data_IF_457604392920
#
_entry.id   IF_457604392920
#
_cell.length_a   1.000
_cell.length_b   1.000
_cell.length_c   1.000
_cell.angle_alpha   90.00
_cell.angle_beta   90.00
_cell.angle_gamma   90.00
#
_symmetry.space_group_name_H-M   'P 1'
#
loop_
_entity.id
_entity.type
_entity.pdbx_description
1 polymer ?
#
# COMPACT_ATOMS: atom_id res chain seq x y z
N UNK A 1 14.57 50.95 14.87
CA UNK A 1 13.80 50.01 15.69
C UNK A 1 12.64 49.14 14.62
N UNK A 2 13.00 47.77 15.00
CA UNK A 2 11.81 46.63 14.54
C UNK A 2 11.37 46.44 13.24
N UNK A 3 11.84 45.81 12.31
CA UNK A 3 11.17 45.29 11.42
C UNK A 3 10.60 43.97 11.52
N UNK A 4 9.41 43.97 11.13
CA UNK A 4 8.81 42.51 11.51
C UNK A 4 8.27 41.86 10.65
N UNK A 5 9.47 40.82 9.67
CA UNK A 5 9.18 40.19 8.76
C UNK A 5 8.32 39.01 9.27
N UNK A 6 7.07 39.40 8.90
CA UNK A 6 6.18 37.77 8.96
C UNK A 6 6.61 36.88 7.85
N UNK A 7 7.92 35.86 8.22
CA UNK A 7 8.63 34.65 7.27
C UNK A 7 7.30 33.62 7.66
N UNK A 8 6.41 34.08 6.38
CA UNK A 8 4.87 32.46 6.36
C UNK A 8 5.55 31.43 6.24
N UNK A 9 4.73 30.06 6.99
CA UNK A 9 5.76 28.83 7.19
C UNK A 9 5.14 28.28 5.92
N UNK A 10 4.88 28.35 4.65
CA UNK A 10 4.07 28.39 3.63
C UNK A 10 4.66 27.44 2.89
N UNK A 11 5.77 27.26 2.71
CA UNK A 11 6.42 26.59 1.17
C UNK A 11 7.23 24.72 1.84
N UNK A 12 6.81 24.87 2.65
CA UNK A 12 7.20 23.11 3.50
C UNK A 12 6.21 22.08 2.63
N UNK A 13 5.12 22.47 2.11
CA UNK A 13 4.12 21.46 1.22
C UNK A 13 5.36 21.05 0.09
N UNK A 14 5.85 19.80 0.29
CA UNK A 14 6.19 18.92 -0.68
C UNK A 14 5.26 18.29 -1.43
N UNK A 15 5.37 17.88 -2.91
CA UNK A 15 4.26 17.13 -3.95
C UNK A 15 4.40 15.47 -3.56
N UNK A 16 3.68 14.88 -2.57
CA UNK A 16 3.85 14.02 -2.56
C UNK A 16 3.53 13.13 -3.43
N UNK A 17 4.56 11.95 -3.35
CA UNK A 17 4.72 11.07 -4.22
C UNK A 17 3.47 9.66 -4.37
N UNK A 18 2.86 10.21 -5.47
CA UNK A 18 1.53 8.83 -5.14
C UNK A 18 2.32 7.82 -6.28
N UNK A 19 2.96 6.12 -5.11
CA UNK A 19 2.89 5.58 -6.17
C UNK A 19 1.70 4.77 -6.61
N UNK A 20 2.24 4.17 -7.69
CA UNK A 20 1.21 3.39 -8.37
C UNK A 20 0.82 2.01 -7.67
N UNK A 21 2.33 1.78 -7.18
CA UNK A 21 1.67 0.18 -5.70
C UNK A 21 2.25 0.71 -4.47
N UNK A 22 1.58 1.25 -3.79
CA UNK A 22 1.36 1.80 -1.97
C UNK A 22 2.42 0.94 -1.53
N UNK A 23 2.70 0.04 -1.34
CA UNK A 23 3.82 -1.08 -0.96
C UNK A 23 4.82 -1.21 -1.55
N UNK A 24 5.38 -0.83 -2.71
CA UNK A 24 6.45 -0.52 -3.05
C UNK A 24 8.13 -0.58 -2.49
N UNK A 25 8.85 -1.32 -2.16
CA UNK A 25 9.83 -1.34 -1.21
C UNK A 25 9.55 -1.48 0.05
N UNK A 26 8.06 -2.26 0.24
CA UNK A 26 8.42 -2.36 1.83
C UNK A 26 7.66 -3.62 1.96
N UNK A 27 7.40 -4.53 1.10
CA UNK A 27 7.26 -5.71 0.98
C UNK A 27 8.39 -6.80 0.93
N UNK A 28 9.25 -7.54 1.65
CA UNK A 28 10.23 -8.03 2.15
C UNK A 28 10.11 -9.97 1.67
N UNK A 29 11.12 -10.09 0.69
CA UNK A 29 11.37 -11.86 0.65
C UNK A 29 11.51 -12.31 1.91
N UNK A 30 10.74 -13.12 2.74
CA UNK A 30 11.21 -14.04 3.53
C UNK A 30 13.03 -14.73 3.44
N UNK A 31 12.93 -15.28 2.15
CA UNK A 31 14.43 -15.75 2.04
C UNK A 31 15.19 -15.59 1.69
N UNK A 32 15.17 -14.43 0.54
CA UNK A 32 16.40 -13.92 0.56
C UNK A 32 16.86 -12.43 0.97
N UNK A 33 15.51 -12.11 1.77
CA UNK A 33 15.72 -10.60 2.09
C UNK A 33 15.49 -9.09 1.41
N UNK A 34 15.64 -9.25 0.05
CA UNK A 34 15.22 -8.40 -0.77
C UNK A 34 13.87 -7.50 -0.84
N UNK A 35 13.65 -6.51 -1.54
CA UNK A 35 12.54 -6.48 -1.66
C UNK A 35 11.78 -6.93 -2.69
N UNK A 36 10.20 -7.08 -2.56
CA UNK A 36 9.91 -7.69 -3.82
C UNK A 36 9.30 -6.71 -4.73
N UNK A 37 9.03 -6.58 -6.18
CA UNK A 37 8.64 -5.80 -7.05
C UNK A 37 7.59 -6.05 -7.47
N UNK A 38 6.62 -4.81 -7.66
CA UNK A 38 5.44 -5.40 -8.17
C UNK A 38 5.35 -5.34 -9.72
N UNK A 39 4.60 -6.89 -10.05
CA UNK A 39 4.59 -7.45 -11.37
C UNK A 39 2.89 -7.58 -11.36
N UNK A 40 2.77 -6.94 -12.95
CA UNK A 40 1.04 -6.94 -13.43
C UNK A 40 0.63 -7.47 -14.71
N UNK A 41 0.00 -8.37 -14.81
CA UNK A 41 0.14 -9.51 -16.02
C UNK A 41 -1.18 -8.46 -17.21
N UNK A 42 -1.54 -9.06 -18.60
CA UNK A 42 -2.03 -8.14 -18.96
C UNK A 42 -4.17 -7.57 -18.40
N UNK A 43 -3.76 -6.50 -19.34
CA UNK A 43 -5.54 -5.96 -18.94
C UNK A 43 -6.75 -6.67 -19.52
N UNK A 44 -7.50 -6.80 -18.28
CA UNK A 44 -8.68 -7.43 -18.86
C UNK A 44 -9.83 -6.91 -18.72
N UNK A 45 -11.02 -7.06 -19.45
CA UNK A 45 -12.12 -6.04 -19.21
C UNK A 45 -13.43 -7.15 -18.80
N UNK A 46 -14.16 -6.49 -17.28
CA UNK A 46 -14.99 -7.36 -16.83
C UNK A 46 -16.13 -6.56 -17.31
N UNK A 47 -17.13 -7.90 -16.88
CA UNK A 47 -18.32 -7.57 -17.64
C UNK A 47 -19.00 -6.80 -17.28
N UNK A 48 -18.77 -6.25 -16.10
CA UNK A 48 -18.91 -4.54 -16.16
C UNK A 48 -18.38 -3.22 -17.26
N UNK A 49 -17.54 -3.89 -17.92
CA UNK A 49 -16.80 -2.64 -19.10
C UNK A 49 -15.76 -2.33 -18.63
N UNK A 50 -15.27 -2.66 -17.09
CA UNK A 50 -14.18 -1.91 -16.54
C UNK A 50 -12.67 -2.74 -16.85
N UNK A 51 -11.69 -1.57 -17.28
CA UNK A 51 -10.48 -2.53 -17.48
C UNK A 51 -9.66 -2.61 -15.44
N UNK A 52 -9.63 -3.74 -15.75
CA UNK A 52 -8.84 -4.34 -14.60
C UNK A 52 -7.40 -5.08 -14.59
N UNK A 53 -6.88 -4.93 -13.99
CA UNK A 53 -4.85 -5.84 -14.20
C UNK A 53 -4.85 -6.50 -12.70
N UNK A 54 -4.85 -7.72 -12.90
CA UNK A 54 -3.63 -8.72 -11.85
C UNK A 54 -2.46 -7.90 -11.44
N UNK A 55 -2.57 -7.58 -10.42
CA UNK A 55 -0.92 -7.06 -9.96
C UNK A 55 -0.61 -7.99 -8.62
N UNK A 56 0.44 -8.42 -8.54
CA UNK A 56 1.16 -8.96 -7.42
C UNK A 56 2.52 -8.72 -7.32
N UNK A 57 2.77 -8.78 -5.51
CA UNK A 57 4.58 -8.61 -5.25
C UNK A 57 4.61 -9.66 -5.41
N UNK A 58 6.25 -10.00 -6.07
CA UNK A 58 7.20 -10.85 -6.29
C UNK A 58 8.36 -10.90 -5.96
N UNK A 59 8.99 -12.02 -5.58
CA UNK A 59 10.56 -11.81 -5.67
C UNK A 59 11.40 -11.95 -7.07
N UNK A 60 12.18 -10.29 -6.92
CA UNK A 60 12.81 -9.64 -8.07
C UNK A 60 13.82 -11.28 -8.57
N UNK A 61 14.72 -12.40 -7.72
CA UNK A 61 15.22 -12.98 -8.15
C UNK A 61 14.95 -14.37 -8.36
N UNK A 62 13.52 -14.58 -8.25
CA UNK A 62 12.89 -15.51 -8.73
C UNK A 62 13.12 -15.84 -9.85
N UNK A 63 13.00 -14.84 -10.78
CA UNK A 63 13.25 -15.08 -12.26
C UNK A 63 14.65 -15.49 -12.69
N UNK A 64 15.65 -15.19 -11.76
CA UNK A 64 16.74 -15.64 -12.00
C UNK A 64 17.54 -16.80 -11.79
N UNK A 65 16.52 -17.41 -10.92
CA UNK A 65 16.94 -18.34 -10.30
C UNK A 65 17.41 -18.77 -8.94
N UNK A 66 17.89 -17.64 -8.39
CA UNK A 66 19.08 -17.10 -7.25
C UNK A 66 17.97 -16.93 -5.98
N UNK A 67 16.93 -17.14 -6.12
CA UNK A 67 15.53 -17.41 -4.69
C UNK A 67 14.91 -18.43 -5.01
N UNK A 68 14.24 -19.29 -3.88
CA UNK A 68 13.70 -20.64 -4.39
C UNK A 68 11.92 -19.81 -4.00
N UNK A 69 11.74 -18.75 -3.32
CA UNK A 69 10.41 -17.84 -3.02
C UNK A 69 9.85 -17.99 -4.66
N UNK A 70 8.68 -18.33 -5.00
CA UNK A 70 8.33 -18.34 -6.17
C UNK A 70 6.17 -17.82 -5.82
N UNK A 71 6.30 -17.37 -4.81
CA UNK A 71 5.32 -16.70 -4.20
C UNK A 71 4.70 -15.41 -5.15
N UNK A 72 3.66 -15.31 -5.32
CA UNK A 72 2.87 -14.23 -5.87
C UNK A 72 1.57 -13.61 -4.49
N UNK A 73 2.53 -12.69 -3.78
CA UNK A 73 1.61 -11.51 -3.18
C UNK A 73 0.41 -10.95 -3.90
N UNK A 74 -0.82 -11.20 -3.73
CA UNK A 74 -1.91 -9.98 -4.50
C UNK A 74 -1.93 -8.86 -4.03
N UNK A 75 -1.57 -7.49 -4.59
CA UNK A 75 -1.24 -6.16 -4.48
C UNK A 75 -2.58 -5.56 -3.65
N UNK A 76 -3.84 -6.30 -4.04
CA UNK A 76 -5.23 -5.28 -3.51
C UNK A 76 -5.24 -6.24 -1.97
N UNK A 77 -5.16 -7.43 -2.23
CA UNK A 77 -5.17 -7.95 -0.65
C UNK A 77 -4.12 -7.62 0.12
N UNK A 78 -3.04 -7.44 0.02
CA UNK A 78 -2.16 -7.02 1.05
C UNK A 78 -2.18 -5.75 1.54
N UNK A 79 -2.84 -4.76 0.21
CA UNK A 79 -3.26 -3.11 0.40
C UNK A 79 -4.33 -3.14 1.66
N UNK A 80 -5.06 -4.37 1.20
CA UNK A 80 -6.30 -4.28 2.21
C UNK A 80 -5.88 -4.52 4.18
N UNK A 81 -5.30 -5.81 3.25
CA UNK A 81 -4.35 -6.49 5.32
C UNK A 81 -3.46 -4.93 5.74
N UNK A 82 -2.57 -4.21 5.04
CA UNK A 82 -1.83 -3.42 5.64
C UNK A 82 -2.96 -1.82 6.47
N UNK A 83 -3.48 -1.51 5.34
CA UNK A 83 -4.87 -0.39 5.23
C UNK A 83 -5.81 -0.83 7.25
N UNK A 84 -6.29 -1.84 7.05
CA UNK A 84 -7.05 -2.43 8.50
C UNK A 84 -5.35 -2.58 9.25
N UNK A 85 -4.98 -3.03 9.08
CA UNK A 85 -3.87 -3.02 10.53
C UNK A 85 -3.29 -1.90 10.44
N UNK A 86 -3.25 -0.59 9.85
CA UNK A 86 -2.86 0.82 9.78
C UNK A 86 -4.15 0.99 10.77
N UNK A 87 -6.04 1.13 10.36
CA UNK A 87 -6.50 1.40 10.89
C UNK A 87 -6.61 0.82 12.19
N UNK A 88 -6.47 -0.30 12.68
CA UNK A 88 -6.98 -0.65 14.04
C UNK A 88 -5.99 -0.67 15.04
N UNK A 89 -4.70 -0.05 14.65
CA UNK A 89 -3.45 1.20 15.21
C UNK A 89 -3.76 2.47 15.81
N UNK A 90 -4.44 2.84 14.41
CA UNK A 90 -4.49 4.56 14.59
C UNK A 90 -5.77 4.76 15.14
N UNK A 91 -6.76 3.66 14.99
CA UNK A 91 -8.01 4.16 15.18
C UNK A 91 -8.48 3.42 16.54
N UNK A 92 -8.17 3.45 17.70
CA UNK A 92 -9.12 2.49 18.67
C UNK A 92 -10.54 1.74 17.99
N UNK A 93 -10.68 1.15 17.22
CA UNK A 93 -12.09 0.74 16.49
C UNK A 93 -12.19 -0.25 17.77
N UNK A 94 -12.90 0.58 19.05
CA UNK A 94 -13.84 -0.48 19.85
C UNK A 94 -14.87 -1.28 19.16
N UNK A 95 -15.23 -2.62 19.17
CA UNK A 95 -16.29 -3.02 18.49
C UNK A 95 -17.62 -3.25 19.07
N UNK A 96 -17.94 -2.40 20.13
CA UNK A 96 -19.00 -3.03 20.78
C UNK A 96 -19.91 -1.43 21.02
N UNK A 97 -19.83 -0.23 20.07
CA UNK A 97 -20.58 0.85 20.24
C UNK A 97 -21.66 0.80 19.19
N UNK A 98 -22.46 -0.62 18.71
CA UNK A 98 -23.51 -0.39 17.86
C UNK A 98 -24.63 -1.66 18.20
N UNK A 99 -24.88 -1.51 19.72
CA UNK A 99 -25.94 -2.24 20.29
C UNK A 99 -26.61 -1.52 21.26
N UNK A 100 -27.17 -0.31 21.17
CA UNK A 100 -28.03 0.67 21.84
C UNK A 100 -28.64 1.49 20.97
N UNK A 101 -29.92 1.29 20.15
CA UNK A 101 -30.91 2.05 19.74
C UNK A 101 -31.91 1.18 19.04
N UNK A 102 -32.44 0.07 20.35
CA UNK A 102 -33.67 -0.38 19.81
C UNK A 102 -34.32 -0.97 21.26
N UNK A 103 -34.88 0.11 21.98
CA UNK A 103 -36.00 -0.02 22.77
C UNK A 103 -36.60 1.27 22.43
#
# INVERSE_FOLDING_TARGET
PSEGEERGISSLRQRGIALKYPLSGLVICGECGLAMIASSGGAYVTVDGEERRYTSYVCRNHYSGSCSNTFHVPEEWLRNCVVNLIRQRLFLTDPESNEEDMH
#
